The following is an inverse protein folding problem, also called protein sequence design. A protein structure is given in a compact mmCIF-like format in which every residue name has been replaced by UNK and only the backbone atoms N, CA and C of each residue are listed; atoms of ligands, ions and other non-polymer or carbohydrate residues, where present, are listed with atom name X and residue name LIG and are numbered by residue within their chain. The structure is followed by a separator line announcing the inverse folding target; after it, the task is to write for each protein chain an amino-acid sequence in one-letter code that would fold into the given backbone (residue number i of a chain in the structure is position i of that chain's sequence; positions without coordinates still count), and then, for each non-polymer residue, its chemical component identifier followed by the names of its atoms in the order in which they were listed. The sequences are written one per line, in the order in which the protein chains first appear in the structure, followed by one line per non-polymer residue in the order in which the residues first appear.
data_IF_334005372193
#
_entry.id   IF_334005372193
#
_cell.length_a   1.000
_cell.length_b   1.000
_cell.length_c   1.000
_cell.angle_alpha   90.00
_cell.angle_beta   90.00
_cell.angle_gamma   90.00
#
_symmetry.space_group_name_H-M   'P 1'
#
loop_
_entity.id
_entity.type
_entity.pdbx_description
1 polymer ?
#
# COMPACT_ATOMS: atom_id res chain seq x y z
N UNK A 1 23.70 -9.05 12.22
CA UNK A 1 24.76 -7.93 11.33
C UNK A 1 23.29 -6.80 11.96
N UNK A 2 23.71 -5.59 12.67
CA UNK A 2 23.01 -4.50 13.00
C UNK A 2 22.44 -3.78 11.61
N UNK A 3 20.85 -3.61 11.21
CA UNK A 3 20.81 -3.35 10.29
C UNK A 3 20.82 -1.92 10.11
N UNK A 4 21.65 -1.31 8.93
CA UNK A 4 21.80 -0.08 9.12
C UNK A 4 21.11 0.83 8.66
N UNK A 5 20.30 1.85 9.70
CA UNK A 5 19.08 2.88 8.91
C UNK A 5 18.72 3.12 7.79
N UNK A 6 17.74 3.13 7.14
CA UNK A 6 17.54 3.26 5.99
C UNK A 6 18.07 4.50 5.57
N UNK A 7 18.06 5.69 6.54
CA UNK A 7 18.68 7.03 6.13
C UNK A 7 20.31 7.16 6.08
N UNK A 8 20.96 5.95 6.90
CA UNK A 8 22.15 5.95 6.92
C UNK A 8 23.23 5.17 5.35
N UNK A 9 22.34 3.81 5.34
CA UNK A 9 22.16 3.43 3.64
C UNK A 9 22.03 4.39 2.32
N UNK A 10 20.79 5.42 2.65
CA UNK A 10 20.37 6.42 1.42
C UNK A 10 20.94 7.21 1.39
N UNK A 11 21.47 8.19 2.43
CA UNK A 11 22.06 9.35 2.90
C UNK A 11 23.52 9.35 1.46
N UNK A 12 24.16 8.78 1.43
CA UNK A 12 25.40 9.11 0.38
C UNK A 12 25.02 8.76 -0.48
N UNK A 13 24.19 7.82 -1.10
CA UNK A 13 23.85 7.65 -2.17
C UNK A 13 22.75 8.82 -2.83
N UNK A 14 22.17 9.20 -2.16
CA UNK A 14 21.14 10.70 -2.76
C UNK A 14 21.94 11.90 -2.50
N UNK A 15 23.14 11.96 -1.94
CA UNK A 15 23.46 12.94 -1.89
C UNK A 15 25.44 13.08 -3.08
N UNK A 16 25.21 11.76 -3.90
CA UNK A 16 26.14 11.70 -4.64
C UNK A 16 25.66 11.73 -6.49
N UNK A 17 24.54 12.34 -6.88
CA UNK A 17 23.50 11.63 -8.05
C UNK A 17 24.33 12.10 -9.10
N UNK A 18 24.32 11.39 -10.15
CA UNK A 18 24.71 11.85 -11.34
C UNK A 18 23.91 13.13 -12.06
N UNK A 19 25.10 13.66 -12.56
CA UNK A 19 24.57 14.28 -13.72
C UNK A 19 25.53 14.40 -14.63
N UNK A 20 25.06 14.99 -16.23
CA UNK A 20 26.18 14.51 -17.27
C UNK A 20 27.41 15.14 -17.31
N UNK A 21 27.25 16.44 -17.00
CA UNK A 21 28.17 18.14 -16.59
C UNK A 21 28.78 17.97 -15.39
N UNK A 22 27.97 17.99 -14.69
CA UNK A 22 28.69 18.28 -12.95
C UNK A 22 29.23 17.40 -12.21
N UNK A 23 28.33 15.94 -12.31
CA UNK A 23 28.72 14.75 -11.47
C UNK A 23 28.79 13.77 -12.46
N UNK A 24 29.82 13.71 -13.53
CA UNK A 24 29.26 12.55 -14.71
C UNK A 24 29.86 10.84 -13.58
N UNK A 25 30.25 11.18 -12.59
CA UNK A 25 30.45 9.79 -12.14
C UNK A 25 29.69 9.32 -10.85
N UNK A 26 28.55 10.08 -10.65
CA UNK A 26 27.62 10.15 -9.70
C UNK A 26 27.01 8.83 -10.08
N UNK A 27 26.32 8.31 -8.90
CA UNK A 27 25.52 7.37 -8.51
C UNK A 27 24.18 7.68 -9.40
N UNK A 28 24.15 6.62 -10.27
CA UNK A 28 22.70 6.75 -11.46
C UNK A 28 21.77 6.44 -10.16
N UNK A 29 20.59 7.38 -10.15
CA UNK A 29 18.79 6.89 -9.29
C UNK A 29 18.49 5.63 -10.02
N UNK A 30 18.20 5.08 -10.13
CA UNK A 30 17.04 3.79 -10.81
C UNK A 30 16.11 3.02 -9.23
N UNK A 31 16.71 3.60 -8.30
CA UNK A 31 15.97 3.04 -7.13
C UNK A 31 14.66 3.85 -6.41
N UNK A 32 14.34 5.34 -6.63
CA UNK A 32 13.73 6.16 -6.33
C UNK A 32 12.75 6.23 -7.28
N UNK A 33 10.98 6.08 -6.92
CA UNK A 33 10.24 6.05 -7.76
C UNK A 33 9.53 7.51 -8.02
N UNK A 34 10.62 8.25 -8.95
CA UNK A 34 10.17 9.80 -8.82
C UNK A 34 10.00 9.74 -10.59
N UNK A 35 9.26 10.81 -10.83
CA UNK A 35 9.11 10.92 -12.59
C UNK A 35 9.50 12.02 -13.01
N UNK A 36 10.68 11.87 -13.00
CA UNK A 36 11.76 13.09 -13.44
C UNK A 36 11.80 13.49 -14.88
N UNK A 37 10.99 12.96 -15.77
CA UNK A 37 10.63 13.34 -17.09
C UNK A 37 9.58 14.28 -17.12
N UNK A 38 8.61 14.40 -16.30
CA UNK A 38 7.73 15.29 -15.85
C UNK A 38 8.22 16.65 -15.53
N UNK A 39 9.17 16.81 -14.58
CA UNK A 39 9.67 17.46 -13.61
C UNK A 39 9.69 18.94 -14.35
N UNK A 40 10.35 19.17 -15.28
CA UNK A 40 10.55 20.75 -16.23
C UNK A 40 9.01 20.71 -16.61
N UNK A 41 8.51 20.30 -16.96
CA UNK A 41 6.60 20.45 -17.47
C UNK A 41 5.48 21.25 -15.93
N UNK A 42 6.22 19.97 -14.90
CA UNK A 42 5.49 21.04 -13.46
C UNK A 42 6.24 21.94 -13.41
N UNK A 43 7.46 22.35 -13.18
CA UNK A 43 8.48 23.38 -12.68
C UNK A 43 7.69 24.58 -13.53
N UNK A 44 7.75 24.52 -14.84
CA UNK A 44 6.89 25.67 -16.02
C UNK A 44 5.82 26.10 -15.03
N UNK A 45 4.68 25.23 -15.06
CA UNK A 45 3.54 24.78 -14.80
C UNK A 45 3.62 25.98 -13.66
N UNK A 46 4.10 24.93 -12.45
CA UNK A 46 4.01 25.85 -10.86
C UNK A 46 4.31 27.27 -11.17
N UNK A 47 5.76 27.76 -12.17
CA UNK A 47 5.91 29.10 -11.65
C UNK A 47 5.23 30.03 -12.81
N UNK A 48 4.59 29.82 -13.75
CA UNK A 48 4.00 30.59 -14.49
C UNK A 48 2.41 30.83 -14.82
N UNK A 49 1.83 29.28 -14.16
CA UNK A 49 -0.22 28.99 -14.11
C UNK A 49 0.04 28.99 -12.61
N UNK A 50 0.49 28.81 -11.80
CA UNK A 50 -0.38 29.03 -10.19
C UNK A 50 -0.18 30.20 -9.69
N UNK A 51 -1.35 30.72 -10.01
CA UNK A 51 -1.82 32.05 -9.35
C UNK A 51 -2.69 32.05 -8.08
N UNK A 52 -2.45 32.60 -7.14
CA UNK A 52 -2.91 33.12 -5.65
C UNK A 52 -3.50 34.18 -5.54
N UNK A 53 -4.26 33.97 -4.43
CA UNK A 53 -5.74 34.76 -4.47
C UNK A 53 -5.36 35.28 -2.95
N UNK A 54 -5.55 36.48 -2.32
CA UNK A 54 -5.95 36.25 -1.06
C UNK A 54 -6.71 34.73 -0.16
N UNK A 55 -7.87 34.92 -0.64
CA UNK A 55 -8.94 33.44 -0.66
C UNK A 55 -7.90 32.56 -0.39
N UNK A 56 -6.93 32.44 -1.02
CA UNK A 56 -6.15 30.74 -1.22
C UNK A 56 -5.25 30.75 0.57
N UNK A 57 -5.11 31.84 1.07
CA UNK A 57 -4.65 31.79 2.62
C UNK A 57 -5.61 31.95 3.39
N UNK A 58 -6.51 31.45 3.17
CA UNK A 58 -7.60 30.95 4.20
C UNK A 58 -8.10 29.82 4.68
N UNK A 59 -8.78 29.25 5.23
CA UNK A 59 -10.09 27.85 5.49
C UNK A 59 -11.17 27.62 4.28
N UNK A 60 -10.98 29.12 3.26
CA UNK A 60 -12.02 28.90 2.30
C UNK A 60 -13.19 28.12 2.54
N UNK A 61 -13.44 26.93 1.89
CA UNK A 61 -14.51 26.45 2.05
C UNK A 61 -14.78 25.54 3.18
N UNK A 62 -14.05 24.92 3.81
CA UNK A 62 -13.58 23.95 5.40
C UNK A 62 -12.44 23.01 4.91
N UNK A 63 -12.39 22.10 5.71
CA UNK A 63 -11.34 21.04 5.67
C UNK A 63 -10.93 19.95 4.38
N UNK A 64 -12.23 19.85 3.65
CA UNK A 64 -12.38 19.12 3.03
C UNK A 64 -11.58 19.15 1.44
N UNK A 65 -11.26 20.18 1.17
CA UNK A 65 -10.39 20.69 0.31
C UNK A 65 -11.77 21.36 -0.54
N UNK A 66 -10.67 22.44 -1.14
CA UNK A 66 -11.64 23.36 -2.26
C UNK A 66 -12.55 22.40 -3.40
N UNK A 67 -13.63 23.44 -3.80
CA UNK A 67 -14.55 22.62 -4.77
C UNK A 67 -13.95 22.84 -6.03
N UNK A 68 -13.00 23.46 -6.22
CA UNK A 68 -12.43 24.07 -7.66
C UNK A 68 -11.54 22.96 -7.51
N UNK A 69 -10.49 22.17 -6.40
CA UNK A 69 -9.79 21.41 -6.58
C UNK A 69 -10.64 20.02 -6.85
N UNK A 70 -11.59 19.36 -6.37
CA UNK A 70 -12.31 18.45 -6.07
C UNK A 70 -13.59 17.83 -7.72
N UNK A 71 -13.47 19.33 -8.12
CA UNK A 71 -13.99 19.39 -9.21
C UNK A 71 -13.13 19.18 -10.81
N UNK A 72 -12.03 19.85 -10.49
CA UNK A 72 -10.55 19.23 -11.37
C UNK A 72 -10.40 17.93 -11.42
N UNK A 73 -10.00 17.38 -10.20
CA UNK A 73 -9.42 15.92 -10.14
C UNK A 73 -10.68 14.85 -10.27
N UNK A 74 -11.77 15.08 -9.85
CA UNK A 74 -13.25 14.43 -10.50
C UNK A 74 -13.41 14.13 -11.96
N UNK A 75 -13.40 15.57 -12.32
CA UNK A 75 -13.19 15.72 -14.31
C UNK A 75 -12.07 14.99 -14.83
N UNK A 76 -10.52 15.00 -14.01
CA UNK A 76 -9.26 14.24 -14.46
C UNK A 76 -9.62 13.29 -14.45
N UNK A 77 -9.99 12.30 -13.47
CA UNK A 77 -10.36 10.90 -13.08
C UNK A 77 -11.07 10.32 -14.48
N UNK A 78 -12.43 11.17 -14.29
CA UNK A 78 -13.15 10.17 -15.28
C UNK A 78 -13.22 10.67 -16.33
N UNK A 79 -12.33 11.23 -17.12
CA UNK A 79 -11.62 11.95 -18.65
C UNK A 79 -10.59 10.75 -18.58
N UNK A 80 -9.34 10.20 -17.82
CA UNK A 80 -8.13 9.75 -18.52
C UNK A 80 -8.67 8.17 -17.74
N UNK A 81 -9.64 8.06 -16.34
CA UNK A 81 -9.29 6.82 -16.05
C UNK A 81 -10.70 5.68 -16.34
N UNK A 82 -11.50 6.68 -16.77
CA UNK A 82 -13.11 6.06 -17.56
C UNK A 82 -13.75 4.98 -16.16
N UNK A 83 -14.27 5.28 -14.98
CA UNK A 83 -14.62 4.80 -14.14
C UNK A 83 -15.93 4.17 -14.44
N UNK A 84 -15.97 3.22 -14.24
CA UNK A 84 -17.43 2.16 -14.30
C UNK A 84 -18.77 3.45 -13.44
N UNK A 85 -18.59 4.24 -12.75
CA UNK A 85 -19.52 5.22 -12.35
C UNK A 85 -18.49 6.27 -12.23
N UNK A 86 -19.09 7.35 -12.72
CA UNK A 86 -18.78 8.75 -12.74
C UNK A 86 -18.74 9.61 -11.61
N UNK A 87 -17.03 10.06 -11.10
CA UNK A 87 -17.00 10.52 -9.80
C UNK A 87 -17.29 12.20 -9.55
N UNK A 88 -18.04 12.17 -8.28
CA UNK A 88 -18.04 13.37 -8.22
C UNK A 88 -17.22 14.02 -7.09
N UNK A 89 -17.40 15.48 -7.30
CA UNK A 89 -16.71 16.38 -6.34
C UNK A 89 -16.87 15.66 -5.01
N UNK A 90 -17.96 16.07 -4.12
CA UNK A 90 -18.37 15.16 -2.88
C UNK A 90 -18.13 13.77 -2.22
N UNK A 91 -17.58 13.31 -3.38
CA UNK A 91 -17.01 12.10 -2.93
C UNK A 91 -15.57 11.81 -2.45
N UNK A 92 -14.76 13.09 -3.20
CA UNK A 92 -13.27 13.17 -3.22
C UNK A 92 -12.94 14.22 -1.62
N UNK A 93 -11.73 13.40 -0.87
CA UNK A 93 -11.15 14.31 0.32
C UNK A 93 -9.59 14.23 -0.10
N UNK A 94 -8.74 14.88 0.16
CA UNK A 94 -7.75 15.74 0.41
C UNK A 94 -6.84 15.45 1.41
N UNK A 95 -5.42 15.08 1.37
CA UNK A 95 -4.87 14.83 2.82
C UNK A 95 -3.47 15.47 1.90
N UNK A 96 -2.28 15.73 3.32
CA UNK A 96 -0.78 16.05 2.34
C UNK A 96 -0.18 14.88 2.30
N UNK A 97 -0.54 13.94 0.88
CA UNK A 97 0.21 13.00 0.53
C UNK A 97 -0.62 11.61 1.08
N UNK A 98 -0.09 10.52 0.03
CA UNK A 98 -0.38 9.16 0.20
C UNK A 98 -0.19 8.87 1.55
N UNK A 99 0.79 9.06 2.76
CA UNK A 99 1.20 8.36 4.04
C UNK A 99 -0.38 9.10 4.48
N UNK A 100 -0.39 10.12 4.79
CA UNK A 100 -1.84 10.55 5.31
C UNK A 100 -3.00 9.86 4.78
N UNK A 101 -3.23 9.24 4.00
CA UNK A 101 -3.93 9.15 3.21
C UNK A 101 -4.44 7.38 4.16
N UNK A 102 -3.30 7.28 3.78
CA UNK A 102 -3.08 5.78 4.36
C UNK A 102 -3.40 5.88 5.90
N UNK A 103 -3.41 6.45 6.68
CA UNK A 103 -3.34 6.82 7.97
C UNK A 103 -5.09 7.19 8.31
N UNK A 104 -5.48 8.38 7.69
CA UNK A 104 -6.52 8.54 7.98
C UNK A 104 -7.53 7.73 7.52
N UNK A 105 -7.23 6.80 6.24
CA UNK A 105 -8.43 5.37 5.97
C UNK A 105 -8.10 4.27 6.98
N UNK A 106 -7.11 4.27 7.69
CA UNK A 106 -7.09 3.24 8.81
C UNK A 106 -7.53 3.69 9.80
N UNK A 107 -7.92 4.56 9.84
CA UNK A 107 -8.71 5.21 11.29
C UNK A 107 -10.33 4.61 10.87
N UNK A 108 -10.59 4.89 9.40
CA UNK A 108 -11.59 4.74 9.19
C UNK A 108 -12.27 3.26 9.40
N UNK A 109 -11.03 2.54 8.79
CA UNK A 109 -11.95 1.33 8.28
C UNK A 109 -11.53 0.00 9.22
N UNK A 110 -10.57 0.38 11.03
CA UNK A 110 -10.91 -0.82 12.11
C UNK A 110 -9.96 -0.05 13.33
N UNK A 111 -9.75 -0.38 14.13
CA UNK A 111 -9.47 -0.71 15.88
C UNK A 111 -7.57 -0.54 15.73
N UNK A 112 -6.88 -0.17 16.36
CA UNK A 112 -5.79 -0.77 16.80
C UNK A 112 -6.01 -2.09 17.41
N UNK A 113 -4.65 -2.57 16.40
CA UNK A 113 -4.76 -4.12 16.31
C UNK A 113 -5.71 -4.61 15.33
N UNK A 114 -6.58 -4.23 15.00
CA UNK A 114 -7.32 -4.94 13.69
C UNK A 114 -5.78 -4.90 12.50
N UNK A 115 -6.37 -5.85 11.74
CA UNK A 115 -5.79 -6.27 10.45
C UNK A 115 -5.68 -6.02 9.33
N UNK A 116 -4.87 -6.07 8.63
CA UNK A 116 -4.16 -5.38 6.93
C UNK A 116 -4.58 -6.26 6.41
N UNK A 117 -5.04 -6.98 5.28
CA UNK A 117 -4.42 -7.82 4.67
C UNK A 117 -3.34 -7.74 3.86
N UNK A 118 -2.21 -7.97 2.81
CA UNK A 118 -1.55 -7.59 2.18
C UNK A 118 -0.52 -8.21 1.07
N UNK A 119 -1.07 -8.45 -0.40
CA UNK A 119 0.07 -9.01 -0.80
C UNK A 119 1.50 -8.63 -0.44
N UNK A 120 2.47 -9.59 -0.89
CA UNK A 120 3.80 -9.27 -1.13
C UNK A 120 4.01 -9.60 -2.69
N UNK A 121 5.28 -9.24 -3.28
CA UNK A 121 6.17 -7.88 -2.89
C UNK A 121 4.48 -6.31 -1.93
N UNK A 122 5.58 -5.74 -1.05
CA UNK A 122 4.82 -4.50 -0.65
C UNK A 122 5.61 -3.27 -0.45
N UNK A 123 5.03 -2.07 -0.90
CA UNK A 123 5.50 -1.06 -0.10
C UNK A 123 5.78 -1.00 1.02
N UNK A 124 7.22 -0.58 1.62
CA UNK A 124 7.56 -1.02 3.05
C UNK A 124 7.73 -0.14 3.63
N UNK A 125 6.69 1.26 3.61
CA UNK A 125 6.31 2.22 4.33
C UNK A 125 4.65 2.11 4.66
N UNK A 126 3.56 0.74 4.10
CA UNK A 126 2.33 0.66 4.86
C UNK A 126 2.55 -0.26 6.20
N UNK A 127 3.59 -0.49 6.87
CA UNK A 127 3.05 -1.15 8.07
C UNK A 127 3.55 0.02 9.30
N UNK A 128 4.04 0.95 8.53
CA UNK A 128 4.52 2.22 9.50
C UNK A 128 3.12 3.26 8.84
N UNK A 129 3.00 3.50 7.60
CA UNK A 129 1.79 4.26 7.48
C UNK A 129 0.43 3.94 8.14
N UNK A 130 0.22 2.81 7.42
CA UNK A 130 -1.48 2.08 8.53
C UNK A 130 -1.14 2.05 10.19
N UNK A 131 0.05 1.23 10.86
CA UNK A 131 0.17 1.10 12.03
C UNK A 131 0.92 2.26 13.51
N UNK A 132 1.39 3.02 12.52
CA UNK A 132 2.00 4.25 13.39
C UNK A 132 1.24 5.01 14.50
N UNK A 133 -0.22 5.78 13.48
CA UNK A 133 -1.16 6.06 14.45
C UNK A 133 -2.64 5.54 14.39
N UNK A 134 -3.26 4.55 13.44
CA UNK A 134 -4.12 3.88 13.25
C UNK A 134 -3.97 2.60 14.46
N UNK A 135 -2.28 1.93 14.46
CA UNK A 135 -2.67 0.94 15.49
C UNK A 135 -2.68 -0.17 14.44
N UNK A 136 -3.31 0.08 13.53
CA UNK A 136 -3.13 -1.85 12.32
C UNK A 136 -2.08 -1.90 12.15
N UNK A 137 -2.27 -3.64 12.11
CA UNK A 137 -1.19 -4.46 11.38
C UNK A 137 -1.19 -4.88 10.16
N UNK A 138 -0.50 -4.51 9.24
CA UNK A 138 -0.08 -5.51 7.97
C UNK A 138 0.30 -6.67 8.09
N UNK A 139 -1.16 -7.50 7.77
CA UNK A 139 -0.36 -9.17 8.00
C UNK A 139 -0.21 -9.49 6.66
N UNK A 140 0.36 -10.73 6.22
CA UNK A 140 -0.10 -11.78 5.65
C UNK A 140 0.50 -12.98 5.63
N UNK A 141 0.24 -13.89 4.98
CA UNK A 141 0.50 -15.42 5.51
C UNK A 141 1.79 -15.96 5.29
N UNK A 142 3.06 -15.54 5.04
CA UNK A 142 4.35 -15.81 5.27
C UNK A 142 4.44 -16.53 6.70
N UNK A 143 4.07 -15.61 7.95
CA UNK A 143 4.52 -15.76 9.52
C UNK A 143 3.99 -17.33 9.74
N UNK A 144 2.89 -17.75 8.79
CA UNK A 144 1.99 -18.86 9.46
C UNK A 144 2.55 -20.19 8.47
N UNK A 145 3.73 -19.92 8.14
CA UNK A 145 4.51 -21.26 8.05
C UNK A 145 5.21 -21.82 8.81
N UNK A 146 4.96 -22.99 9.08
CA UNK A 146 6.04 -23.77 10.43
C UNK A 146 6.82 -24.24 9.90
N UNK A 147 8.02 -23.42 10.44
CA UNK A 147 9.15 -23.54 10.22
C UNK A 147 9.82 -24.55 11.37
N UNK A 148 8.95 -25.00 12.63
CA UNK A 148 9.19 -25.43 13.51
C UNK A 148 9.45 -26.71 12.99
N UNK A 149 8.36 -27.27 12.41
CA UNK A 149 8.21 -29.08 11.76
C UNK A 149 8.98 -28.90 10.75
N UNK A 150 8.75 -27.31 9.61
CA UNK A 150 9.30 -28.03 8.58
C UNK A 150 10.80 -27.38 8.51
N UNK A 151 11.82 -27.42 7.92
CA UNK A 151 12.88 -27.05 7.21
C UNK A 151 13.14 -26.63 5.93
N UNK A 152 12.52 -27.04 5.15
CA UNK A 152 12.37 -25.91 3.57
C UNK A 152 10.77 -25.29 4.10
N UNK A 153 10.69 -24.12 3.46
CA UNK A 153 9.80 -23.03 3.27
C UNK A 153 8.80 -23.64 2.22
N UNK A 154 9.16 -24.23 1.48
CA UNK A 154 8.44 -24.81 0.02
C UNK A 154 7.73 -25.76 0.52
N UNK A 155 7.86 -26.53 1.56
CA UNK A 155 7.44 -27.68 2.19
C UNK A 155 6.55 -27.18 3.47
N UNK A 156 6.87 -26.10 3.86
CA UNK A 156 6.08 -25.38 5.02
C UNK A 156 4.59 -25.09 4.13
N UNK A 157 5.01 -24.88 3.11
CA UNK A 157 3.66 -23.63 2.22
C UNK A 157 2.88 -24.57 1.92
N UNK A 158 3.65 -25.94 1.48
CA UNK A 158 2.40 -26.94 0.96
C UNK A 158 1.88 -27.67 2.22
N UNK A 159 2.48 -27.63 3.45
CA UNK A 159 1.37 -27.81 4.95
C UNK A 159 0.70 -27.47 5.01
N UNK A 160 0.90 -25.87 5.07
CA UNK A 160 -0.30 -24.86 5.21
C UNK A 160 -1.12 -24.56 4.10
N UNK A 161 -1.30 -25.09 3.22
CA UNK A 161 -2.38 -25.27 1.67
C UNK A 161 -2.80 -26.62 1.91
N UNK A 162 -2.24 -27.50 2.70
CA UNK A 162 -2.98 -28.66 2.50
C UNK A 162 -4.18 -28.77 4.16
N UNK A 163 -3.99 -28.06 4.97
CA UNK A 163 -4.49 -27.59 6.26
C UNK A 163 -5.43 -26.67 5.78
N UNK A 164 -5.44 -25.27 4.73
CA UNK A 164 -6.12 -24.81 4.35
C UNK A 164 -7.56 -25.50 3.44
N UNK A 165 -7.49 -26.84 2.78
CA UNK A 165 -7.85 -27.31 2.16
C UNK A 165 -8.81 -28.50 2.67
N UNK A 166 -8.26 -29.05 4.19
CA UNK A 166 -8.51 -29.70 5.35
C UNK A 166 -10.10 -29.13 5.80
N UNK A 167 -9.82 -27.75 5.86
CA UNK A 167 -10.12 -26.57 6.52
C UNK A 167 -11.55 -26.15 5.52
N UNK A 168 -11.69 -26.59 4.08
CA UNK A 168 -12.75 -26.65 2.95
C UNK A 168 -12.48 -24.62 2.49
N UNK A 169 -10.96 -24.87 2.31
CA UNK A 169 -10.45 -23.02 1.68
C UNK A 169 -9.33 -23.56 0.66
N UNK A 170 -9.24 -22.92 -0.59
CA UNK A 170 -8.49 -23.56 -1.34
C UNK A 170 -8.01 -21.75 -1.98
N UNK A 171 -6.82 -21.35 -1.53
CA UNK A 171 -5.86 -20.57 -2.16
C UNK A 171 -4.95 -20.85 -2.90
N UNK A 172 -4.34 -20.14 -4.19
CA UNK A 172 -3.43 -19.98 -4.86
C UNK A 172 -1.96 -20.44 -4.36
N UNK A 173 -1.23 -20.80 -3.53
CA UNK A 173 -0.06 -21.08 -2.91
C UNK A 173 1.39 -20.42 -4.11
N UNK A 174 2.29 -20.24 -3.68
CA UNK A 174 3.31 -19.28 -4.69
C UNK A 174 4.07 -20.23 -5.59
N UNK A 175 4.50 -21.05 -5.07
CA UNK A 175 5.13 -22.20 -6.20
C UNK A 175 4.28 -22.66 -7.36
N UNK A 176 2.76 -22.53 -7.55
CA UNK A 176 2.51 -23.03 -8.61
C UNK A 176 2.48 -21.88 -9.30
N UNK A 177 2.99 -20.26 -8.92
CA UNK A 177 2.73 -19.32 -9.76
C UNK A 177 4.13 -18.72 -9.65
N UNK A 178 5.52 -19.52 -9.73
CA UNK A 178 6.72 -19.57 -9.66
C UNK A 178 6.93 -18.15 -8.91
N UNK A 179 6.50 -17.99 -7.51
CA UNK A 179 7.38 -17.01 -6.71
C UNK A 179 8.43 -17.35 -6.62
N UNK A 180 9.33 -16.25 -6.26
CA UNK A 180 10.65 -16.34 -5.79
C UNK A 180 11.09 -17.27 -4.06
N UNK A 181 9.75 -16.80 -3.19
CA UNK A 181 10.03 -17.14 -2.01
C UNK A 181 8.39 -17.56 -2.29
N UNK A 182 8.71 -18.81 -0.57
CA UNK A 182 7.53 -19.45 0.05
C UNK A 182 6.94 -18.93 0.61
N UNK A 183 5.52 -18.98 0.86
CA UNK A 183 4.47 -18.17 1.85
C UNK A 183 4.54 -16.90 1.17
N UNK A 184 4.35 -17.14 -0.32
CA UNK A 184 3.09 -15.74 -1.17
C UNK A 184 1.89 -16.65 -1.18
N UNK A 185 1.07 -15.82 -1.42
CA UNK A 185 -0.22 -16.91 -1.83
C UNK A 185 -1.10 -15.70 -2.67
N UNK A 186 -1.94 -16.42 -3.25
CA UNK A 186 -2.97 -15.38 -4.24
C UNK A 186 -4.54 -16.12 -3.94
N UNK A 187 -5.37 -14.64 -3.15
CA UNK A 187 -6.36 -14.75 -2.83
C UNK A 187 -7.44 -14.12 -4.15
N UNK A 188 -8.45 -14.71 -4.70
CA UNK A 188 -9.04 -14.08 -5.71
C UNK A 188 -10.56 -13.57 -4.69
N UNK A 189 -10.51 -12.24 -4.82
CA UNK A 189 -11.46 -11.59 -4.19
C UNK A 189 -13.28 -11.30 -4.66
N UNK A 190 -12.56 -11.60 -6.36
CA UNK A 190 -14.04 -11.19 -7.50
C UNK A 190 -14.72 -12.55 -7.09
N UNK A 191 -15.46 -12.98 -5.83
CA UNK A 191 -16.91 -13.78 -5.87
C UNK A 191 -18.00 -12.91 -4.76
N UNK A 192 -19.08 -13.52 -4.60
CA UNK A 192 -19.94 -13.62 -3.69
C UNK A 192 -19.88 -12.97 -1.96
N UNK A 193 -20.41 -12.14 -1.77
CA UNK A 193 -19.51 -11.30 -0.36
C UNK A 193 -19.98 -12.95 0.35
N UNK A 194 -20.98 -13.38 0.47
CA UNK A 194 -21.01 -14.48 1.22
C UNK A 194 -20.01 -15.74 1.20
N UNK A 195 -19.48 -16.17 0.32
CA UNK A 195 -18.62 -16.78 0.19
C UNK A 195 -17.25 -16.39 0.34
N UNK A 196 -17.22 -15.15 0.64
CA UNK A 196 -15.49 -14.36 0.95
C UNK A 196 -16.18 -14.88 2.14
N UNK A 197 -16.71 -14.22 3.07
CA UNK A 197 -17.20 -14.52 4.12
C UNK A 197 -16.72 -16.05 4.88
N UNK A 198 -17.43 -16.53 3.76
CA UNK A 198 -17.23 -18.18 4.87
C UNK A 198 -15.83 -18.58 4.38
N UNK A 199 -15.62 -18.23 3.21
CA UNK A 199 -13.38 -18.37 2.73
C UNK A 199 -13.02 -17.71 3.64
N UNK A 200 -12.80 -16.64 4.27
CA UNK A 200 -12.28 -16.13 5.00
C UNK A 200 -12.13 -16.96 6.44
N UNK A 201 -13.38 -17.06 6.83
CA UNK A 201 -13.60 -18.11 7.95
C UNK A 201 -13.14 -19.12 8.31
N UNK A 202 -12.98 -19.66 7.17
CA UNK A 202 -12.00 -20.53 7.04
C UNK A 202 -10.59 -21.19 7.05
N UNK A 203 -10.37 -19.70 6.10
CA UNK A 203 -8.84 -19.30 6.04
C UNK A 203 -8.25 -19.00 7.59
N UNK A 204 -8.80 -18.46 8.56
CA UNK A 204 -8.95 -17.72 9.93
C UNK A 204 -8.43 -19.08 10.68
N UNK A 205 -9.84 -20.39 10.21
CA UNK A 205 -9.51 -21.44 11.25
C UNK A 205 -8.05 -22.22 11.02
N UNK A 206 -8.10 -22.15 9.65
CA UNK A 206 -6.79 -23.28 9.45
C UNK A 206 -5.33 -22.31 9.49
N UNK A 207 -5.48 -21.30 9.89
CA UNK A 207 -4.01 -20.75 10.43
C UNK A 207 -4.48 -20.23 11.88
N UNK A 208 -5.18 -21.01 12.48
CA UNK A 208 -5.35 -20.90 13.87
C UNK A 208 -5.71 -19.59 14.59
N UNK A 209 -6.11 -18.26 13.91
CA UNK A 209 -6.34 -17.23 14.19
C UNK A 209 -7.81 -17.12 15.03
N UNK A 210 -7.65 -16.74 16.29
CA UNK A 210 -8.60 -16.75 17.01
C UNK A 210 -9.33 -15.42 17.20
N UNK A 211 -10.71 -15.11 17.03
CA UNK A 211 -11.08 -13.46 17.86
C UNK A 211 -10.65 -12.92 18.94
N UNK A 212 -9.59 -11.96 18.85
CA UNK A 212 -9.57 -11.57 19.43
C UNK A 212 -10.83 -10.49 20.28
N UNK A 213 -11.62 -11.26 21.56
CA UNK A 213 -12.41 -9.84 21.73
C UNK A 213 -11.92 -8.55 21.81
N UNK A 214 -13.35 -7.70 21.55
CA UNK A 214 -13.34 -6.07 21.57
C UNK A 214 -13.17 -5.78 22.94
N UNK A 215 -12.07 -5.43 23.82
CA UNK A 215 -11.96 -4.24 24.72
C UNK A 215 -13.20 -3.39 24.80
#
# INVERSE_FOLDING_TARGET
MAQTSLKARLQPLLSNIYHPQDNPNGIVDMGTAENHIMTKDVYDFANNKIRTTPRTFTYGEGPWGSKRLRTAMANHMNTYFHPFSAIQPDELVFANGITSLCELFGYAIGSPNDGILISRPSYQAFPADFGAKAGLKCVNLHPFLDMTAYKDEWAAEDALVAKMEDNGVYITKGSLLQAEQAGWFRIIFAQEDDVMEEGFKRLFNAIGASKVKAQ
#
